data_IF_924563329745
#
_entry.id   IF_924563329745
#
_cell.length_a   1.000
_cell.length_b   1.000
_cell.length_c   1.000
_cell.angle_alpha   90.00
_cell.angle_beta   90.00
_cell.angle_gamma   90.00
#
_symmetry.space_group_name_H-M   'P 1'
#
loop_
_entity.id
_entity.type
_entity.pdbx_description
1 polymer ?
#
# COMPACT_ATOMS: atom_id res chain seq x y z
N UNK A 1 4.83 31.13 -33.87
CA UNK A 1 5.17 31.58 -33.01
C UNK A 1 5.65 29.85 -32.98
N UNK A 2 6.83 29.62 -33.36
CA UNK A 2 7.66 28.24 -32.64
C UNK A 2 8.56 28.65 -32.52
N UNK A 3 8.99 27.98 -31.12
CA UNK A 3 10.35 27.45 -30.62
C UNK A 3 10.03 25.88 -29.74
N UNK A 4 10.78 25.11 -29.87
CA UNK A 4 12.12 24.51 -29.57
C UNK A 4 12.21 24.26 -28.26
N UNK A 5 12.79 23.53 -27.64
CA UNK A 5 13.49 22.27 -28.29
C UNK A 5 13.91 21.76 -26.97
N UNK A 6 13.85 19.89 -26.59
CA UNK A 6 15.30 19.16 -26.36
C UNK A 6 15.44 18.45 -24.83
N UNK A 7 15.24 17.98 -24.28
CA UNK A 7 16.28 16.69 -24.99
C UNK A 7 15.99 15.15 -24.28
N UNK A 8 16.04 14.16 -25.10
CA UNK A 8 16.05 12.91 -23.90
C UNK A 8 17.15 12.34 -23.87
N UNK A 9 17.75 12.45 -22.62
CA UNK A 9 18.82 11.97 -21.50
C UNK A 9 19.13 10.38 -22.10
N UNK A 10 20.20 10.47 -22.93
CA UNK A 10 21.13 9.16 -23.75
C UNK A 10 22.08 8.85 -22.98
N UNK A 11 22.10 7.78 -21.37
CA UNK A 11 22.87 7.37 -20.65
C UNK A 11 23.89 6.05 -21.22
N UNK A 12 24.96 6.75 -22.08
CA UNK A 12 25.80 5.54 -22.75
C UNK A 12 26.54 4.92 -21.43
N UNK A 13 26.51 3.68 -21.96
CA UNK A 13 27.08 2.58 -20.54
C UNK A 13 28.83 2.48 -21.39
N UNK A 14 29.98 2.99 -21.15
CA UNK A 14 31.07 1.90 -20.97
C UNK A 14 30.99 0.56 -21.98
N UNK A 15 30.74 0.41 -22.94
CA UNK A 15 30.89 -0.90 -23.52
C UNK A 15 32.57 -1.14 -23.34
N UNK A 16 32.90 -2.27 -22.31
CA UNK A 16 34.50 -3.05 -22.00
C UNK A 16 34.47 -3.77 -23.10
N UNK A 17 35.58 -3.00 -23.98
CA UNK A 17 36.28 -3.72 -25.63
C UNK A 17 36.60 -4.91 -25.20
N UNK A 18 36.02 -6.05 -25.26
CA UNK A 18 36.80 -7.23 -25.07
C UNK A 18 37.77 -7.46 -25.96
N UNK A 19 38.96 -7.65 -25.28
CA UNK A 19 40.62 -7.93 -25.82
C UNK A 19 40.28 -9.10 -26.98
N UNK A 20 40.08 -8.30 -27.80
CA UNK A 20 39.76 -9.23 -29.56
C UNK A 20 41.05 -9.83 -29.48
N UNK A 21 40.85 -11.24 -29.73
CA UNK A 21 42.36 -12.05 -29.53
C UNK A 21 42.77 -11.79 -30.87
N UNK A 22 43.63 -11.00 -31.33
CA UNK A 22 44.39 -10.97 -32.76
C UNK A 22 45.13 -11.95 -32.97
N UNK A 23 44.87 -13.41 -33.25
CA UNK A 23 46.19 -14.54 -33.51
C UNK A 23 46.24 -13.94 -35.35
N UNK A 24 47.16 -12.42 -34.99
CA UNK A 24 48.32 -12.47 -36.26
C UNK A 24 48.96 -13.72 -36.43
N UNK A 25 48.94 -14.42 -37.37
CA UNK A 25 49.85 -15.64 -37.87
C UNK A 25 50.77 -14.64 -38.47
N UNK A 26 52.09 -14.72 -37.53
CA UNK A 26 53.03 -13.96 -38.92
C UNK A 26 53.73 -15.10 -39.72
N UNK A 27 52.90 -14.84 -40.86
CA UNK A 27 53.76 -15.70 -41.88
C UNK A 27 54.73 -14.64 -42.59
N UNK A 28 55.90 -14.97 -42.46
CA UNK A 28 56.73 -14.62 -43.02
C UNK A 28 57.61 -14.89 -44.08
N UNK A 29 56.73 -13.87 -45.00
CA UNK A 29 56.62 -14.23 -46.84
C UNK A 29 58.84 -13.79 -46.55
N UNK A 30 59.19 -14.26 -46.38
CA UNK A 30 60.78 -14.40 -46.64
C UNK A 30 60.67 -14.77 -48.53
N UNK A 31 61.55 -13.48 -48.65
CA UNK A 31 61.69 -12.42 -49.97
C UNK A 31 62.67 -13.64 -51.16
N UNK A 32 62.21 -13.76 -52.06
CA UNK A 32 62.95 -15.05 -52.69
C UNK A 32 64.03 -14.07 -53.53
N UNK A 33 65.07 -14.27 -53.66
CA UNK A 33 66.47 -13.53 -54.10
C UNK A 33 67.96 -14.98 -54.38
N UNK A 34 67.60 -15.48 -55.07
CA UNK A 34 68.71 -16.65 -55.25
C UNK A 34 70.47 -16.14 -55.07
N UNK A 35 71.45 -17.12 -55.32
CA UNK A 35 71.15 -18.67 -54.93
C UNK A 35 72.74 -18.29 -54.74
N UNK A 36 72.83 -19.40 -53.28
CA UNK A 36 74.25 -20.54 -53.37
C UNK A 36 74.33 -20.91 -52.05
N UNK A 37 73.78 -22.92 -52.61
CA UNK A 37 75.06 -24.05 -51.49
C UNK A 37 75.09 -23.83 -50.39
N UNK A 38 73.99 -24.38 -49.51
CA UNK A 38 74.11 -25.22 -48.29
C UNK A 38 72.49 -25.49 -47.82
N UNK A 39 72.42 -26.74 -47.22
CA UNK A 39 71.26 -27.69 -47.23
C UNK A 39 69.83 -27.24 -46.42
N UNK A 40 69.31 -26.42 -46.91
CA UNK A 40 68.40 -25.93 -45.98
C UNK A 40 67.66 -27.18 -45.30
N UNK A 41 67.31 -27.05 -44.34
CA UNK A 41 66.62 -28.13 -43.33
C UNK A 41 65.15 -27.87 -43.20
N UNK A 42 64.33 -28.95 -43.48
CA UNK A 42 62.68 -28.19 -43.95
C UNK A 42 62.40 -27.51 -42.57
N UNK A 43 61.83 -26.53 -42.65
CA UNK A 43 61.12 -25.83 -42.03
C UNK A 43 60.70 -27.05 -40.97
N UNK A 44 60.83 -26.77 -39.35
CA UNK A 44 60.06 -27.65 -38.45
C UNK A 44 58.57 -27.35 -38.42
N UNK A 45 57.62 -27.51 -39.00
CA UNK A 45 55.95 -26.94 -38.19
C UNK A 45 55.76 -27.09 -36.97
N UNK A 46 55.00 -26.28 -36.93
CA UNK A 46 54.59 -25.15 -35.25
C UNK A 46 53.80 -26.39 -34.55
N UNK A 47 54.41 -27.33 -34.39
CA UNK A 47 53.03 -28.82 -33.93
C UNK A 47 52.87 -28.41 -32.38
N UNK A 48 52.77 -27.21 -32.07
CA UNK A 48 52.74 -26.82 -31.11
C UNK A 48 51.04 -25.75 -30.40
N UNK A 49 50.54 -25.15 -31.45
CA UNK A 49 49.50 -24.00 -31.45
C UNK A 49 48.45 -25.12 -31.15
N UNK A 50 47.99 -26.04 -31.37
CA UNK A 50 46.68 -26.46 -31.06
C UNK A 50 47.55 -27.83 -29.59
N UNK A 51 48.37 -27.84 -29.20
CA UNK A 51 48.26 -28.63 -28.21
C UNK A 51 48.73 -27.80 -27.01
N UNK A 52 49.69 -26.42 -27.48
CA UNK A 52 49.03 -25.26 -26.11
C UNK A 52 47.64 -24.75 -26.04
N UNK A 53 46.86 -25.02 -27.14
CA UNK A 53 45.39 -24.47 -26.68
C UNK A 53 44.41 -25.35 -26.06
N UNK A 54 44.93 -26.68 -26.60
CA UNK A 54 43.98 -27.62 -24.81
C UNK A 54 44.40 -27.26 -23.88
N UNK A 55 45.56 -27.36 -23.31
CA UNK A 55 46.58 -27.03 -22.22
C UNK A 55 45.80 -25.28 -21.50
N UNK A 56 45.58 -24.72 -22.17
CA UNK A 56 45.53 -23.02 -21.63
C UNK A 56 44.28 -22.98 -21.76
N UNK A 57 43.13 -23.80 -22.84
CA UNK A 57 41.86 -23.99 -22.24
C UNK A 57 41.35 -24.65 -21.40
N UNK A 58 41.88 -25.52 -20.68
CA UNK A 58 41.70 -26.11 -19.45
C UNK A 58 41.85 -25.50 -18.31
N UNK A 59 43.01 -25.04 -18.23
CA UNK A 59 43.51 -23.88 -17.71
C UNK A 59 42.76 -22.80 -17.25
N UNK A 60 42.34 -22.14 -18.21
CA UNK A 60 41.53 -20.84 -18.39
C UNK A 60 40.15 -21.69 -17.80
N UNK A 61 39.40 -23.01 -18.80
CA UNK A 61 38.13 -22.89 -17.91
C UNK A 61 38.21 -23.59 -16.54
N UNK A 62 38.83 -24.65 -16.21
CA UNK A 62 38.92 -24.29 -14.79
C UNK A 62 39.19 -23.13 -13.92
N UNK A 63 40.06 -22.30 -14.37
CA UNK A 63 39.94 -20.84 -13.48
C UNK A 63 38.40 -20.21 -13.64
N UNK A 64 37.77 -20.05 -14.71
CA UNK A 64 36.87 -19.62 -15.07
C UNK A 64 35.62 -19.94 -14.28
N UNK A 65 35.64 -21.30 -14.22
CA UNK A 65 34.39 -22.21 -13.67
C UNK A 65 35.03 -22.49 -12.17
N UNK A 66 35.81 -22.32 -11.27
CA UNK A 66 36.27 -21.74 -10.15
C UNK A 66 35.67 -20.76 -9.96
N UNK A 67 36.03 -19.65 -10.67
CA UNK A 67 35.59 -18.04 -10.12
C UNK A 67 33.95 -18.19 -10.38
N UNK A 68 33.52 -18.53 -11.60
CA UNK A 68 31.76 -18.75 -11.36
C UNK A 68 31.17 -19.52 -9.89
N UNK A 69 31.74 -20.51 -9.65
CA UNK A 69 31.72 -21.20 -8.84
C UNK A 69 31.25 -20.47 -7.21
N UNK A 70 32.38 -19.32 -7.47
CA UNK A 70 32.68 -19.06 -6.94
C UNK A 70 31.84 -17.23 -6.59
N UNK A 71 31.21 -16.69 -7.91
CA UNK A 71 30.28 -16.30 -7.91
C UNK A 71 29.06 -16.05 -8.04
N UNK A 72 28.46 -17.36 -8.03
CA UNK A 72 27.54 -17.83 -8.03
C UNK A 72 27.24 -18.29 -6.40
N UNK A 73 28.33 -18.73 -5.64
CA UNK A 73 27.43 -18.96 -4.29
C UNK A 73 27.50 -17.40 -3.33
N UNK A 74 27.95 -16.31 -4.23
CA UNK A 74 28.01 -15.00 -2.92
C UNK A 74 26.19 -14.69 -3.62
N UNK A 75 25.97 -14.64 -4.77
CA UNK A 75 24.43 -14.47 -5.28
C UNK A 75 23.45 -15.41 -4.62
N UNK A 76 23.68 -16.77 -4.29
CA UNK A 76 23.01 -17.39 -3.73
C UNK A 76 22.68 -17.24 -2.23
N UNK A 77 24.00 -16.40 -1.25
CA UNK A 77 23.87 -16.21 0.32
C UNK A 77 23.24 -14.54 0.26
N UNK A 78 23.59 -13.80 -0.99
CA UNK A 78 22.65 -12.62 -0.87
C UNK A 78 21.19 -12.74 -1.28
N UNK A 79 20.68 -13.92 -2.28
CA UNK A 79 19.56 -14.04 -1.81
C UNK A 79 18.88 -14.42 -0.68
N UNK A 80 19.46 -15.39 0.05
CA UNK A 80 19.04 -16.10 0.90
C UNK A 80 18.91 -15.02 2.00
N UNK A 81 19.68 -14.11 1.98
CA UNK A 81 19.65 -13.09 3.03
C UNK A 81 18.32 -12.28 2.88
N UNK A 82 17.54 -11.83 1.59
CA UNK A 82 16.62 -11.39 1.25
C UNK A 82 15.48 -12.15 1.33
N UNK A 83 15.44 -13.45 1.13
CA UNK A 83 14.31 -14.37 1.54
C UNK A 83 14.00 -13.87 2.99
N UNK A 84 15.56 -13.98 3.74
CA UNK A 84 15.50 -14.39 5.83
C UNK A 84 14.50 -12.57 5.64
N UNK A 85 14.83 -11.46 4.73
CA UNK A 85 14.29 -10.00 5.59
C UNK A 85 13.05 -10.31 4.79
N UNK A 86 12.83 -10.73 4.04
CA UNK A 86 11.25 -11.00 3.47
C UNK A 86 9.97 -11.31 4.35
N UNK A 87 10.55 -12.39 4.99
CA UNK A 87 9.67 -13.34 6.22
C UNK A 87 9.88 -12.39 7.70
N UNK A 88 10.48 -11.59 8.35
CA UNK A 88 10.82 -10.64 9.15
C UNK A 88 9.76 -9.38 8.96
N UNK A 89 9.64 -9.06 7.54
CA UNK A 89 8.80 -7.94 7.22
C UNK A 89 7.48 -8.41 7.04
N UNK A 90 7.06 -9.71 6.47
CA UNK A 90 6.17 -10.64 6.19
C UNK A 90 5.34 -10.96 7.77
N UNK A 91 5.90 -11.07 8.73
CA UNK A 91 5.44 -11.20 10.04
C UNK A 91 5.52 -10.23 10.62
N UNK A 92 6.25 -8.93 10.36
CA UNK A 92 5.66 -7.64 10.96
C UNK A 92 4.11 -7.44 10.53
N UNK A 93 4.30 -7.38 8.98
CA UNK A 93 2.99 -7.21 8.59
C UNK A 93 1.70 -7.78 9.04
N UNK A 94 2.55 -9.08 9.34
CA UNK A 94 0.88 -9.88 9.77
C UNK A 94 0.72 -9.64 11.36
N UNK A 95 1.61 -9.23 12.59
CA UNK A 95 1.26 -8.85 13.85
C UNK A 95 0.52 -7.42 13.37
N UNK A 96 0.86 -6.60 12.96
CA UNK A 96 -0.02 -5.14 12.41
C UNK A 96 -1.62 -5.43 11.52
N UNK A 97 -1.49 -6.61 10.83
CA UNK A 97 -3.11 -6.87 10.65
C UNK A 97 -3.79 -7.55 12.10
N UNK A 98 -3.05 -8.30 12.34
CA UNK A 98 -3.75 -9.12 13.64
C UNK A 98 -4.27 -7.80 14.83
N UNK A 99 -3.46 -6.78 14.77
CA UNK A 99 -3.83 -5.93 15.75
C UNK A 99 -5.03 -5.09 15.03
N UNK A 100 -4.94 -5.16 13.64
CA UNK A 100 -5.89 -4.50 13.05
C UNK A 100 -7.36 -5.33 13.38
N UNK A 101 -7.58 -6.61 13.18
CA UNK A 101 -8.62 -7.42 13.28
C UNK A 101 -9.00 -7.41 14.69
N UNK A 102 -7.83 -7.57 15.95
CA UNK A 102 -8.41 -7.12 17.17
C UNK A 102 -9.40 -5.63 17.36
N UNK A 103 -8.46 -4.58 16.70
CA UNK A 103 -8.95 -3.54 16.84
C UNK A 103 -10.36 -3.12 16.26
N UNK A 104 -11.21 -3.78 15.00
CA UNK A 104 -12.15 -3.90 14.56
C UNK A 104 -13.27 -5.16 15.20
N UNK A 105 -12.35 -5.74 16.02
CA UNK A 105 -13.53 -6.68 16.73
C UNK A 105 -13.92 -6.23 17.98
N UNK A 106 -13.24 -5.00 18.61
CA UNK A 106 -13.62 -4.16 20.02
C UNK A 106 -14.49 -3.01 19.01
N UNK A 107 -14.20 -2.42 17.76
CA UNK A 107 -14.99 -1.51 17.54
C UNK A 107 -16.65 -1.93 16.70
N UNK A 108 -17.07 -3.47 16.53
CA UNK A 108 -17.87 -4.08 16.55
C UNK A 108 -18.72 -4.31 17.49
N UNK A 109 -17.88 -5.23 18.95
CA UNK A 109 -18.48 -5.02 20.02
C UNK A 109 -19.00 -3.44 20.25
N UNK A 110 -18.53 -2.56 20.60
CA UNK A 110 -18.68 -1.18 20.91
C UNK A 110 -19.89 -0.71 19.79
N UNK A 111 -19.92 -0.93 18.99
CA UNK A 111 -20.82 -0.38 17.99
C UNK A 111 -22.55 -1.61 18.06
N UNK A 112 -21.91 -2.04 18.52
CA UNK A 112 -23.41 -3.42 19.20
C UNK A 112 -23.74 -3.12 20.06
N UNK A 113 -22.99 -2.95 21.32
CA UNK A 113 -23.67 -2.35 22.56
C UNK A 113 -23.59 -1.17 22.69
N UNK A 114 -23.20 -0.07 21.61
CA UNK A 114 -23.95 1.09 21.28
C UNK A 114 -25.24 1.29 20.81
N UNK A 115 -25.61 0.18 19.77
CA UNK A 115 -26.72 0.43 18.99
C UNK A 115 -28.16 -0.41 19.61
N UNK A 116 -27.39 -0.85 20.76
CA UNK A 116 -28.69 -1.30 21.60
C UNK A 116 -29.07 -0.54 22.68
N UNK A 117 -28.14 0.56 22.91
CA UNK A 117 -28.04 1.31 23.78
C UNK A 117 -28.76 2.86 23.18
N UNK A 118 -28.11 2.54 22.11
CA UNK A 118 -28.65 4.12 21.21
C UNK A 118 -30.14 3.80 21.02
N UNK A 119 -30.96 5.41 21.45
CA UNK A 119 -32.59 5.52 20.89
C UNK A 119 -32.65 5.48 19.91
N UNK A 120 -33.46 4.45 19.41
CA UNK A 120 -33.84 4.24 17.95
C UNK A 120 -35.18 5.21 17.39
N UNK A 121 -34.71 5.37 16.27
CA UNK A 121 -35.95 6.58 15.51
C UNK A 121 -37.66 6.10 15.95
N UNK A 122 -37.52 5.01 16.77
CA UNK A 122 -39.05 4.42 16.99
C UNK A 122 -39.49 5.17 18.43
N UNK A 123 -38.51 4.55 19.32
CA UNK A 123 -38.17 5.52 20.47
C UNK A 123 -38.65 6.75 20.59
N UNK A 124 -37.51 7.65 19.92
CA UNK A 124 -37.83 9.26 19.76
C UNK A 124 -39.87 9.50 19.10
N UNK A 125 -40.04 8.76 18.66
CA UNK A 125 -41.06 8.87 17.89
C UNK A 125 -42.28 8.63 18.96
N UNK A 126 -41.93 7.42 19.83
CA UNK A 126 -43.01 7.52 21.27
C UNK A 126 -43.02 8.14 21.84
N UNK A 127 -41.70 9.14 22.20
CA UNK A 127 -41.62 10.12 22.93
C UNK A 127 -42.04 11.01 22.62
N UNK A 128 -41.73 11.20 21.59
CA UNK A 128 -42.78 12.49 21.03
C UNK A 128 -44.36 12.21 20.93
N UNK A 129 -44.72 11.58 21.06
CA UNK A 129 -46.27 11.25 20.92
C UNK A 129 -46.52 11.12 22.88
N UNK A 130 -45.85 10.87 23.58
CA UNK A 130 -46.02 11.15 24.86
C UNK A 130 -45.89 12.30 25.22
N UNK A 131 -44.90 13.12 25.48
CA UNK A 131 -44.96 14.59 25.50
C UNK A 131 -45.87 15.36 24.53
N UNK A 132 -46.15 14.95 23.45
CA UNK A 132 -47.76 15.99 23.12
C UNK A 132 -49.10 15.50 23.67
N UNK A 133 -48.75 14.41 23.95
CA UNK A 133 -50.15 13.58 24.97
C UNK A 133 -50.12 14.63 26.37
N UNK A 134 -49.27 14.83 26.86
CA UNK A 134 -48.85 15.45 28.01
C UNK A 134 -49.31 17.37 28.15
N UNK A 135 -48.96 17.48 26.89
CA UNK A 135 -49.15 19.01 26.01
C UNK A 135 -50.54 18.82 26.15
N UNK A 136 -51.63 18.20 25.10
CA UNK A 136 -52.98 18.49 25.10
C UNK A 136 -53.61 18.08 26.44
N UNK A 137 -53.05 17.46 27.43
CA UNK A 137 -53.45 16.77 28.36
C UNK A 137 -53.67 18.31 29.73
N UNK A 138 -52.86 18.67 29.25
CA UNK A 138 -52.20 20.09 30.15
C UNK A 138 -53.03 21.13 29.94
N UNK A 139 -53.39 21.57 28.21
CA UNK A 139 -53.93 22.27 28.01
C UNK A 139 -55.91 21.70 28.22
N UNK A 140 -56.47 20.84 28.00
CA UNK A 140 -57.68 20.65 28.22
C UNK A 140 -57.54 21.29 30.03
N UNK A 141 -56.52 21.02 30.91
CA UNK A 141 -56.55 20.92 32.55
C UNK A 141 -56.84 22.50 32.58
N UNK A 142 -56.08 23.40 31.75
CA UNK A 142 -56.19 24.90 31.68
C UNK A 142 -57.70 25.45 31.11
N UNK A 143 -58.34 25.17 30.13
CA UNK A 143 -59.83 25.04 29.64
C UNK A 143 -60.60 24.83 30.79
N UNK A 144 -60.02 23.48 31.31
CA UNK A 144 -61.42 23.21 32.54
C UNK A 144 -61.02 24.54 33.47
N UNK A 145 -59.99 24.70 34.20
CA UNK A 145 -59.65 25.31 34.98
C UNK A 145 -60.38 27.04 34.59
N UNK A 146 -60.51 27.22 33.62
CA UNK A 146 -60.97 28.58 32.75
C UNK A 146 -62.35 28.99 33.08
N UNK A 147 -62.66 27.40 32.20
CA UNK A 147 -64.61 27.49 32.86
C UNK A 147 -65.39 27.10 33.86
N UNK A 148 -63.91 26.94 34.95
CA UNK A 148 -64.99 27.01 36.50
C UNK A 148 -64.94 28.35 36.93
N UNK A 149 -63.62 28.87 36.71
CA UNK A 149 -63.37 30.28 37.02
C UNK A 149 -64.98 30.98 36.90
N UNK A 150 -64.89 31.26 35.27
CA UNK A 150 -65.60 31.71 34.77
C UNK A 150 -67.76 31.05 35.21
N UNK A 151 -67.92 30.14 35.14
CA UNK A 151 -68.85 29.71 36.44
C UNK A 151 -69.29 30.20 37.63
N UNK A 152 -67.83 30.17 38.64
CA UNK A 152 -68.06 31.07 39.72
C UNK A 152 -68.61 32.04 39.79
N UNK A 153 -67.72 33.21 38.50
CA UNK A 153 -67.95 34.43 38.29
C UNK A 153 -69.13 34.97 38.02
N UNK A 154 -69.87 33.92 37.29
CA UNK A 154 -71.38 33.95 36.68
C UNK A 154 -72.49 34.11 37.67
N UNK A 155 -72.37 33.04 38.75
CA UNK A 155 -72.82 32.30 40.10
C UNK A 155 -72.57 33.85 41.00
N UNK A 156 -71.87 34.32 41.12
CA UNK A 156 -71.70 35.60 41.75
C UNK A 156 -72.42 36.47 41.07
N UNK A 157 -72.21 37.05 40.51
CA UNK A 157 -73.00 38.01 39.56
C UNK A 157 -74.75 37.55 39.71
N UNK A 158 -74.81 36.48 39.70
CA UNK A 158 -76.69 36.20 39.76
C UNK A 158 -76.73 36.61 41.19
N UNK A 159 -75.85 35.62 42.34
CA UNK A 159 -76.34 36.12 43.95
C UNK A 159 -76.07 38.09 43.86
N UNK A 160 -75.35 38.56 43.67
CA UNK A 160 -75.21 39.70 43.94
C UNK A 160 -76.27 40.68 42.90
N UNK A 161 -77.04 40.39 41.59
CA UNK A 161 -78.41 40.99 41.17
C UNK A 161 -79.45 40.55 42.33
N UNK A 162 -79.64 39.37 42.68
CA UNK A 162 -80.84 38.94 43.53
C UNK A 162 -80.66 39.62 44.75
N UNK A 163 -79.47 39.71 45.87
CA UNK A 163 -79.35 40.70 46.78
C UNK A 163 -79.75 42.34 47.07
N UNK A 164 -79.14 42.30 45.31
CA UNK A 164 -79.65 44.07 44.94
C UNK A 164 -81.08 44.04 45.29
N UNK A 165 -82.02 43.26 44.85
CA UNK A 165 -83.51 43.18 44.65
C UNK A 165 -84.25 43.10 45.80
N UNK A 166 -83.74 42.13 46.64
CA UNK A 166 -84.07 41.99 47.81
C UNK A 166 -84.32 42.77 49.14
N UNK A 167 -83.16 43.79 49.04
CA UNK A 167 -82.75 44.84 49.82
C UNK A 167 -83.47 46.25 49.22
N UNK A 168 -84.16 46.33 48.10
CA UNK A 168 -85.19 47.29 47.89
C UNK A 168 -86.41 47.13 47.30
N UNK A 169 -87.07 46.66 48.47
CA UNK A 169 -88.52 46.52 49.19
C UNK A 169 -88.64 47.48 50.04
#
# INVERSE_FOLDING_TARGET
MLRCSRAPFARRLPVKAGRTISLSAVARADASTTPNLGTVKPPKQPVGGFRGGIVGFLLGFSLASSYAAYHLLDEYKQASAVLQASVLELQTSTEKITTHVRRIEAVEKDLKALSSTSASKDDLSRLRAEIKKIYDGLDIEFLNLRSHVWGIQQDLHALSKKDGNTVRV
#
